data_IF_644578953628
#
_entry.id   IF_644578953628
#
_cell.length_a   1.000
_cell.length_b   1.000
_cell.length_c   1.000
_cell.angle_alpha   90.00
_cell.angle_beta   90.00
_cell.angle_gamma   90.00
#
_symmetry.space_group_name_H-M   'P 1'
#
loop_
_entity.id
_entity.type
_entity.pdbx_description
1 polymer ?
#
# COMPACT_ATOMS: atom_id res chain seq x y z
N UNK A 1 18.98 24.55 -1.01
CA UNK A 1 17.54 24.80 -1.20
C UNK A 1 17.13 25.02 0.59
N UNK A 2 16.01 26.34 0.30
CA UNK A 2 15.98 26.93 1.62
C UNK A 2 14.77 25.85 2.06
N UNK A 3 14.53 25.75 3.36
CA UNK A 3 13.50 24.61 4.03
C UNK A 3 12.78 24.99 4.29
N UNK A 4 11.76 25.63 4.12
CA UNK A 4 10.75 25.96 4.70
C UNK A 4 9.52 24.83 6.09
N UNK A 5 9.64 25.36 7.40
CA UNK A 5 8.99 24.56 8.32
C UNK A 5 7.46 24.88 7.98
N UNK A 6 7.10 23.93 8.64
CA UNK A 6 5.27 24.01 8.86
C UNK A 6 4.55 24.69 9.55
N UNK A 7 3.57 25.67 9.86
CA UNK A 7 3.14 26.00 10.69
C UNK A 7 2.93 25.77 11.98
N UNK A 8 3.00 25.88 13.16
CA UNK A 8 2.62 25.51 14.34
C UNK A 8 1.17 24.88 14.35
N UNK A 9 -0.03 25.70 13.74
CA UNK A 9 -1.33 24.90 13.49
C UNK A 9 -1.35 23.86 12.85
N UNK A 10 -0.73 23.50 11.42
CA UNK A 10 -0.54 22.42 10.48
C UNK A 10 0.01 21.34 11.32
N UNK A 11 1.78 21.73 12.24
CA UNK A 11 2.14 20.75 12.48
C UNK A 11 1.64 20.30 13.50
N UNK A 12 0.24 20.75 14.51
CA UNK A 12 0.24 19.83 15.57
C UNK A 12 -1.32 19.24 14.82
N UNK A 13 -2.10 20.00 13.78
CA UNK A 13 -2.85 19.56 13.24
C UNK A 13 -2.15 17.49 12.51
N UNK A 14 -1.39 17.71 12.18
CA UNK A 14 -0.58 16.79 11.43
C UNK A 14 -0.15 15.43 12.39
N UNK A 15 0.37 15.92 13.39
CA UNK A 15 0.89 15.20 14.54
C UNK A 15 -0.81 14.18 15.15
N UNK A 16 -1.77 15.11 15.32
CA UNK A 16 -3.35 14.66 16.32
C UNK A 16 -3.61 13.97 15.33
N UNK A 17 -3.77 14.30 13.68
CA UNK A 17 -3.94 13.45 12.68
C UNK A 17 -3.55 11.58 12.46
N UNK A 18 -2.03 12.15 12.40
CA UNK A 18 -1.38 10.79 11.84
C UNK A 18 -1.47 10.08 12.96
N UNK A 19 -1.41 10.69 14.47
CA UNK A 19 -1.21 9.53 15.65
C UNK A 19 -2.78 8.95 15.58
N UNK A 20 -4.16 9.88 15.39
CA UNK A 20 -5.58 9.14 15.33
C UNK A 20 -5.50 7.84 13.98
N UNK A 21 -5.10 8.36 12.78
CA UNK A 21 -5.13 7.29 11.79
C UNK A 21 -4.10 5.76 12.21
N UNK A 22 -2.86 5.95 12.35
CA UNK A 22 -2.06 4.96 13.43
C UNK A 22 -2.84 3.64 13.75
N UNK A 23 -3.36 4.51 15.00
CA UNK A 23 -4.61 4.09 15.47
C UNK A 23 -5.64 3.20 15.15
N UNK A 24 -6.30 4.02 14.28
CA UNK A 24 -7.03 3.33 13.21
C UNK A 24 -6.67 2.17 12.52
N UNK A 25 -5.87 2.11 11.92
CA UNK A 25 -5.13 0.95 11.06
C UNK A 25 -4.82 0.14 11.99
N UNK A 26 -4.03 0.42 13.32
CA UNK A 26 -3.86 -0.51 14.46
C UNK A 26 -5.30 -1.64 14.87
N UNK A 27 -6.30 -0.86 14.88
CA UNK A 27 -7.50 -1.40 15.33
C UNK A 27 -8.17 -1.95 14.09
N UNK A 28 -7.83 -2.01 12.75
CA UNK A 28 -8.28 -2.49 11.88
C UNK A 28 -7.49 -4.37 11.94
N UNK A 29 -6.44 -3.45 12.15
CA UNK A 29 -5.01 -5.01 11.84
C UNK A 29 -5.59 -5.87 13.10
N UNK A 30 -6.34 -5.66 13.95
CA UNK A 30 -6.26 -6.34 15.40
C UNK A 30 -7.84 -6.74 14.84
N UNK A 31 -8.76 -6.31 14.30
CA UNK A 31 -10.07 -7.06 13.73
C UNK A 31 -9.71 -8.08 12.37
N UNK A 32 -8.87 -8.06 11.50
CA UNK A 32 -8.49 -8.80 10.85
C UNK A 32 -6.86 -10.05 11.57
N UNK A 33 -6.64 -9.46 12.50
CA UNK A 33 -5.75 -11.15 13.39
C UNK A 33 -6.70 -11.58 14.13
N UNK A 34 -7.91 -11.18 14.63
CA UNK A 34 -9.08 -11.71 15.22
C UNK A 34 -9.86 -13.06 14.06
N UNK A 35 -9.90 -12.25 13.04
CA UNK A 35 -10.66 -13.20 12.20
C UNK A 35 -11.66 -12.83 11.58
N UNK A 36 -12.64 -13.29 10.75
CA UNK A 36 -14.21 -13.10 10.12
C UNK A 36 -15.24 -13.31 11.51
N UNK A 37 -15.24 -14.33 11.26
CA UNK A 37 -16.45 -14.81 11.99
C UNK A 37 -16.24 -16.32 12.96
N UNK A 38 -16.78 -16.07 14.06
CA UNK A 38 -16.85 -17.87 14.68
C UNK A 38 -18.73 -18.35 14.44
N UNK A 39 -18.61 -19.53 13.97
CA UNK A 39 -19.72 -19.80 14.57
C UNK A 39 -19.73 -21.91 13.93
N UNK A 40 -20.96 -21.31 14.68
CA UNK A 40 -21.47 -23.49 15.35
C UNK A 40 -21.76 -23.85 13.74
N UNK A 41 -20.84 -24.98 13.87
CA UNK A 41 -20.93 -25.79 12.50
C UNK A 41 -21.64 -27.24 12.93
N UNK A 42 -22.63 -27.85 12.45
CA UNK A 42 -22.94 -29.48 12.54
C UNK A 42 -22.47 -30.05 11.56
N UNK A 43 -21.70 -31.13 12.81
CA UNK A 43 -21.24 -32.09 11.43
C UNK A 43 -21.96 -33.63 12.06
N UNK A 44 -22.87 -34.32 11.76
CA UNK A 44 -23.01 -35.77 12.26
C UNK A 44 -23.45 -35.53 13.46
N UNK A 45 -22.80 -36.56 14.64
CA UNK A 45 -23.54 -35.97 15.69
C UNK A 45 -22.57 -35.01 17.10
N UNK A 46 -21.63 -34.09 16.31
CA UNK A 46 -21.18 -33.12 16.95
C UNK A 46 -21.77 -32.12 16.35
N UNK A 47 -21.20 -30.84 16.82
CA UNK A 47 -21.63 -29.86 16.97
C UNK A 47 -20.13 -29.20 17.01
N UNK A 48 -19.46 -28.32 16.18
CA UNK A 48 -18.01 -27.65 16.20
C UNK A 48 -18.16 -26.09 16.10
N UNK A 49 -17.06 -25.49 16.90
CA UNK A 49 -16.97 -23.97 16.86
C UNK A 49 -15.72 -23.95 15.34
N UNK A 50 -16.22 -22.93 14.40
CA UNK A 50 -15.43 -22.97 13.03
C UNK A 50 -15.28 -21.41 13.30
N UNK A 51 -14.08 -20.91 12.48
CA UNK A 51 -13.41 -19.67 12.49
C UNK A 51 -13.42 -19.36 11.53
N UNK A 52 -14.05 -18.22 10.87
CA UNK A 52 -13.77 -18.27 9.40
C UNK A 52 -12.91 -17.01 9.07
N UNK A 53 -11.69 -16.75 8.53
CA UNK A 53 -10.91 -16.11 8.04
C UNK A 53 -11.58 -14.65 7.62
N UNK A 54 -10.52 -13.93 8.61
CA UNK A 54 -10.92 -12.23 7.29
C UNK A 54 -11.34 -11.77 5.71
N UNK A 55 -10.34 -11.89 5.53
CA UNK A 55 -10.12 -12.00 4.03
C UNK A 55 -10.38 -12.85 3.07
N UNK A 56 -10.86 -14.06 3.27
CA UNK A 56 -11.50 -15.29 2.74
C UNK A 56 -12.64 -16.24 3.64
N UNK A 57 -13.92 -15.70 3.45
CA UNK A 57 -15.05 -16.56 4.03
C UNK A 57 -14.99 -17.94 3.78
N UNK A 58 -14.24 -18.53 2.68
CA UNK A 58 -14.71 -19.86 2.24
C UNK A 58 -13.17 -20.84 3.81
N UNK A 59 -12.03 -19.83 3.69
CA UNK A 59 -11.43 -20.82 4.61
C UNK A 59 -11.76 -21.14 6.03
N UNK A 60 -12.01 -21.68 6.39
CA UNK A 60 -12.59 -22.32 7.89
C UNK A 60 -11.40 -23.14 8.80
N UNK A 61 -11.49 -22.57 10.02
CA UNK A 61 -10.50 -23.78 10.85
C UNK A 61 -11.42 -24.54 11.87
N UNK A 62 -11.06 -25.49 11.79
CA UNK A 62 -12.36 -25.88 13.32
C UNK A 62 -11.80 -25.81 14.18
N UNK A 63 -12.05 -25.33 15.19
CA UNK A 63 -11.46 -24.87 16.55
C UNK A 63 -11.98 -26.02 17.75
N UNK A 64 -12.71 -27.09 17.69
CA UNK A 64 -13.45 -27.87 18.45
C UNK A 64 -14.78 -28.29 18.54
N UNK A 65 -14.83 -29.72 19.56
CA UNK A 65 -16.02 -29.29 19.55
C UNK A 65 -16.86 -28.93 20.59
N UNK A 66 -18.32 -28.28 20.55
CA UNK A 66 -18.92 -28.18 21.56
C UNK A 66 -18.30 -28.03 23.28
N UNK A 67 -17.89 -27.89 24.05
CA UNK A 67 -17.56 -27.87 25.38
C UNK A 67 -17.73 -26.14 26.09
N UNK A 68 -17.59 -26.47 27.99
CA UNK A 68 -17.40 -24.82 28.03
C UNK A 68 -16.58 -24.25 27.34
N UNK A 69 -15.21 -24.91 27.58
CA UNK A 69 -14.14 -24.35 26.57
C UNK A 69 -14.59 -23.68 25.51
N UNK A 70 -14.91 -24.26 24.59
CA UNK A 70 -14.87 -23.67 23.22
C UNK A 70 -16.45 -22.20 23.11
N UNK A 71 -17.02 -22.89 24.24
CA UNK A 71 -18.37 -21.65 24.60
C UNK A 71 -17.31 -20.55 25.16
N UNK A 72 -16.41 -20.61 26.17
CA UNK A 72 -16.21 -19.07 26.37
C UNK A 72 -14.72 -18.13 25.26
N UNK A 73 -14.09 -19.74 24.28
CA UNK A 73 -13.38 -19.03 22.88
C UNK A 73 -14.21 -17.85 22.13
N UNK A 74 -15.97 -18.44 22.31
CA UNK A 74 -16.47 -17.71 21.32
C UNK A 74 -17.10 -16.42 21.84
N UNK A 75 -17.25 -16.41 23.13
CA UNK A 75 -18.00 -15.46 24.25
C UNK A 75 -17.05 -14.26 23.99
N UNK A 76 -15.40 -14.62 24.35
CA UNK A 76 -14.37 -13.57 24.39
C UNK A 76 -14.19 -13.38 22.86
N UNK A 77 -14.64 -14.18 21.56
CA UNK A 77 -14.12 -13.32 20.60
C UNK A 77 -15.17 -12.95 20.29
N UNK A 78 -16.79 -12.72 20.39
CA UNK A 78 -17.83 -12.05 20.26
C UNK A 78 -17.50 -10.73 21.40
N UNK A 79 -17.07 -10.61 22.56
CA UNK A 79 -16.89 -9.25 23.56
C UNK A 79 -15.55 -8.28 22.61
N UNK A 80 -14.38 -9.19 22.26
CA UNK A 80 -13.43 -8.82 21.84
C UNK A 80 -13.60 -8.07 20.08
N UNK A 81 -14.44 -8.33 19.57
CA UNK A 81 -15.11 -7.83 18.29
C UNK A 81 -15.96 -6.98 18.46
N UNK A 82 -16.87 -6.92 19.10
CA UNK A 82 -17.67 -5.83 19.53
C UNK A 82 -16.79 -4.70 20.06
N UNK A 83 -15.90 -4.74 20.97
CA UNK A 83 -14.84 -3.46 21.55
C UNK A 83 -14.51 -2.74 20.30
N UNK A 84 -13.86 -3.70 19.67
CA UNK A 84 -13.01 -3.39 18.26
C UNK A 84 -13.62 -2.61 17.50
N UNK A 85 -15.12 -2.70 16.89
CA UNK A 85 -16.01 -2.39 15.66
C UNK A 85 -16.53 -0.97 16.63
N UNK A 86 -16.45 -1.06 17.98
CA UNK A 86 -17.18 0.27 18.03
C UNK A 86 -15.78 1.18 18.20
N UNK A 87 -15.03 1.12 18.83
CA UNK A 87 -13.66 1.62 18.97
C UNK A 87 -13.39 1.81 17.18
N UNK A 88 -13.28 0.99 16.08
CA UNK A 88 -13.18 1.32 14.45
C UNK A 88 -14.27 2.64 14.28
N UNK A 89 -15.40 2.52 14.75
CA UNK A 89 -16.34 3.48 14.50
C UNK A 89 -15.93 4.70 15.42
N UNK A 90 -15.76 4.82 16.40
CA UNK A 90 -15.57 6.58 16.84
C UNK A 90 -14.32 6.88 16.02
N UNK A 91 -12.93 6.15 15.71
CA UNK A 91 -11.91 6.95 15.56
C UNK A 91 -12.20 6.88 13.90
N UNK A 92 -13.18 6.54 12.69
CA UNK A 92 -13.68 6.65 11.73
C UNK A 92 -14.21 8.03 11.45
N UNK A 93 -15.39 8.26 12.81
CA UNK A 93 -15.98 9.72 12.54
C UNK A 93 -15.14 10.75 12.89
N UNK A 94 -13.86 10.83 14.21
CA UNK A 94 -12.69 11.57 14.19
C UNK A 94 -11.79 11.69 13.07
N UNK A 95 -11.63 11.01 12.19
CA UNK A 95 -10.69 10.56 11.16
C UNK A 95 -11.38 11.58 9.99
N UNK A 96 -12.95 11.57 9.88
CA UNK A 96 -13.54 12.51 9.13
C UNK A 96 -13.50 14.14 9.27
N UNK A 97 -13.18 14.25 10.96
CA UNK A 97 -12.86 15.46 11.13
C UNK A 97 -11.69 16.07 10.88
N UNK A 98 -10.19 15.02 11.13
CA UNK A 98 -9.35 15.51 10.81
C UNK A 98 -8.99 15.62 8.95
N UNK A 99 -9.28 14.94 8.23
CA UNK A 99 -9.47 14.96 6.82
C UNK A 99 -10.17 16.07 6.45
N UNK A 100 -10.76 17.09 7.14
CA UNK A 100 -11.39 18.43 6.70
C UNK A 100 -10.44 19.12 7.48
N UNK A 101 -9.95 19.26 8.22
CA UNK A 101 -8.82 20.29 9.16
C UNK A 101 -7.81 19.84 8.42
N UNK A 102 -7.25 18.51 7.57
CA UNK A 102 -6.06 18.79 6.97
C UNK A 102 -6.20 19.15 6.14
N UNK A 103 -7.03 19.23 5.03
CA UNK A 103 -7.47 19.69 3.73
C UNK A 103 -7.18 21.46 3.99
N UNK A 104 -7.87 22.19 5.03
CA UNK A 104 -8.32 23.26 5.33
C UNK A 104 -6.68 23.92 5.46
N UNK A 105 -5.81 23.31 6.19
CA UNK A 105 -4.36 23.69 6.97
C UNK A 105 -3.32 23.23 5.53
N UNK A 106 -3.54 22.81 4.43
CA UNK A 106 -2.91 22.08 3.87
C UNK A 106 -1.54 21.00 3.94
N UNK A 107 -2.28 20.18 4.89
CA UNK A 107 -1.61 19.79 5.51
C UNK A 107 -0.41 18.38 4.78
N UNK A 108 -1.32 18.45 3.80
CA UNK A 108 -0.89 17.32 2.76
C UNK A 108 -0.29 17.50 1.44
N UNK A 109 0.27 16.88 0.61
CA UNK A 109 0.77 17.44 -0.30
C UNK A 109 0.63 16.03 -1.21
N UNK A 110 0.69 14.46 -1.20
CA UNK A 110 0.36 13.67 -2.02
C UNK A 110 -0.95 13.58 -2.52
N UNK A 111 -0.85 13.47 -3.89
CA UNK A 111 -1.88 12.86 -4.83
C UNK A 111 -2.70 12.07 -4.40
N UNK A 112 -4.62 12.54 -4.81
CA UNK A 112 -5.56 11.61 -4.46
C UNK A 112 -5.35 10.22 -4.80
N UNK A 113 -4.79 10.05 -6.15
CA UNK A 113 -4.41 8.41 -6.63
C UNK A 113 -3.42 7.71 -6.08
N UNK A 114 -2.47 8.45 -5.32
CA UNK A 114 -1.58 7.78 -4.03
C UNK A 114 -2.13 7.05 -3.15
N UNK A 115 -2.64 8.02 -2.90
CA UNK A 115 -3.76 7.82 -1.04
C UNK A 115 -4.81 6.36 -1.34
N UNK A 116 -5.49 6.90 -3.08
CA UNK A 116 -6.44 5.85 -3.05
C UNK A 116 -5.75 4.64 -3.12
N UNK A 117 -4.22 4.64 -3.84
CA UNK A 117 -3.60 3.55 -4.15
C UNK A 117 -3.30 2.54 -2.57
N UNK A 118 -2.90 3.51 -1.71
CA UNK A 118 -2.23 3.07 0.01
C UNK A 118 -3.51 2.16 0.10
N UNK A 119 -5.14 3.13 0.16
CA UNK A 119 -6.03 2.49 0.95
C UNK A 119 -6.65 1.26 -0.02
N UNK A 120 -6.16 1.08 -1.04
CA UNK A 120 -6.61 0.17 -1.82
C UNK A 120 -6.08 -1.29 -1.21
N UNK A 121 -4.50 -1.05 -1.26
CA UNK A 121 -3.78 -2.20 -0.54
C UNK A 121 -4.18 -2.50 0.90
N UNK A 122 -4.25 -1.69 1.70
CA UNK A 122 -4.92 -1.57 2.95
C UNK A 122 -6.11 -2.58 2.97
N UNK A 123 -7.44 -2.07 1.94
CA UNK A 123 -8.41 -2.81 1.99
C UNK A 123 -8.60 -4.45 1.31
N UNK A 124 -7.89 -4.73 0.70
CA UNK A 124 -7.13 -5.79 0.11
C UNK A 124 -6.84 -6.81 1.10
N UNK A 125 -5.83 -6.33 2.36
CA UNK A 125 -4.84 -6.91 3.58
C UNK A 125 -3.26 -7.09 2.91
N UNK A 126 -3.07 -7.02 1.87
CA UNK A 126 -1.40 -6.73 1.89
C UNK A 126 -0.57 -5.44 2.44
N UNK A 127 -1.56 -4.49 2.58
CA UNK A 127 -0.54 -3.05 2.92
C UNK A 127 0.76 -3.15 3.64
N UNK A 128 0.78 -4.61 4.70
CA UNK A 128 1.86 -4.63 5.68
C UNK A 128 2.92 -5.55 5.43
N UNK A 129 2.33 -6.61 4.07
CA UNK A 129 3.67 -6.87 3.02
C UNK A 129 4.03 -5.81 2.07
N UNK A 130 3.27 -4.95 1.96
CA UNK A 130 3.85 -3.93 1.15
C UNK A 130 4.77 -3.33 1.63
N UNK A 131 6.00 -2.89 0.60
CA UNK A 131 6.78 -1.81 0.58
C UNK A 131 6.31 -0.83 -1.19
N UNK A 132 6.76 0.83 -0.41
CA UNK A 132 6.40 1.50 -1.20
C UNK A 132 7.82 2.45 -1.82
N UNK A 133 8.07 2.51 -3.22
CA UNK A 133 9.97 2.89 -3.38
C UNK A 133 9.64 3.73 -4.38
N UNK A 134 10.53 4.48 -4.64
CA UNK A 134 10.68 5.93 -5.70
C UNK A 134 10.37 7.09 -4.86
N UNK A 135 9.12 7.90 -5.90
CA UNK A 135 8.84 9.16 -5.94
C UNK A 135 7.62 9.08 -4.35
N UNK A 136 6.89 7.85 -4.36
CA UNK A 136 6.22 7.74 -2.98
C UNK A 136 6.33 7.55 -1.45
N UNK A 137 7.65 7.06 -1.84
CA UNK A 137 8.62 6.42 -0.40
C UNK A 137 8.74 7.91 0.13
N UNK A 138 9.37 9.15 -1.11
CA UNK A 138 10.10 10.52 -0.37
C UNK A 138 8.49 11.26 0.16
N UNK A 139 7.58 10.68 -0.30
CA UNK A 139 6.59 11.78 0.89
C UNK A 139 6.15 11.11 1.53
N UNK A 140 6.49 9.92 2.16
CA UNK A 140 6.24 9.47 3.64
C UNK A 140 7.54 9.93 4.66
N UNK A 141 8.39 10.21 3.81
CA UNK A 141 10.00 10.61 4.34
C UNK A 141 9.75 12.23 4.67
N UNK A 142 9.59 13.01 3.66
CA UNK A 142 9.02 14.57 4.14
C UNK A 142 7.77 14.77 4.58
N UNK A 143 6.91 13.82 4.82
CA UNK A 143 5.60 13.60 5.82
C UNK A 143 6.34 13.96 7.42
N UNK A 144 7.63 13.35 7.67
CA UNK A 144 8.27 12.65 9.33
C UNK A 144 8.61 13.57 9.52
N UNK A 145 9.54 14.62 8.45
CA UNK A 145 10.37 15.87 9.02
C UNK A 145 10.02 17.23 9.49
N UNK A 146 8.57 17.35 9.36
CA UNK A 146 7.85 18.74 9.83
C UNK A 146 7.99 19.99 9.07
N UNK A 147 8.78 19.77 7.72
CA UNK A 147 9.24 20.65 6.68
C UNK A 147 7.82 20.55 5.79
N UNK A 148 7.44 21.51 4.66
CA UNK A 148 7.07 21.57 3.78
C UNK A 148 7.57 20.91 2.53
N UNK A 149 6.39 20.16 1.48
CA UNK A 149 6.76 19.14 0.38
C UNK A 149 7.25 20.14 -0.12
N UNK A 150 8.41 19.59 -1.24
CA UNK A 150 9.13 20.76 -1.85
C UNK A 150 8.23 20.91 -3.34
N UNK A 151 8.40 21.85 -4.40
CA UNK A 151 7.79 21.75 -5.32
C UNK A 151 8.18 20.44 -6.84
N UNK A 152 9.47 20.40 -6.50
CA UNK A 152 10.26 19.14 -7.11
C UNK A 152 9.34 17.90 -7.11
N UNK A 153 9.48 17.78 -5.88
CA UNK A 153 8.28 16.51 -5.01
C UNK A 153 7.14 16.07 -6.01
N UNK A 154 6.12 17.84 -5.61
CA UNK A 154 4.86 17.29 -6.01
C UNK A 154 4.59 17.53 -7.94
N UNK A 155 5.75 18.28 -8.36
CA UNK A 155 5.91 17.83 -9.73
C UNK A 155 6.11 16.26 -10.69
N UNK A 156 6.77 15.44 -9.62
CA UNK A 156 7.13 14.36 -10.23
C UNK A 156 6.21 13.32 -9.79
N UNK A 157 5.13 13.51 -8.81
CA UNK A 157 4.07 12.79 -8.43
C UNK A 157 3.02 12.70 -9.88
N UNK A 158 2.97 13.46 -10.50
CA UNK A 158 2.03 13.96 -11.64
C UNK A 158 1.97 12.64 -13.02
N UNK A 159 2.90 11.90 -12.80
CA UNK A 159 3.29 10.18 -13.82
C UNK A 159 2.39 9.22 -13.40
N UNK A 160 1.76 8.99 -12.28
CA UNK A 160 0.49 8.44 -11.73
C UNK A 160 1.06 7.32 -11.68
N UNK A 161 2.25 6.66 -11.46
CA UNK A 161 2.42 5.55 -11.61
C UNK A 161 3.74 5.12 -10.72
N UNK A 162 3.08 3.81 -9.85
CA UNK A 162 3.64 3.58 -8.50
C UNK A 162 4.04 2.49 -8.67
N UNK A 163 5.51 1.80 -8.26
CA UNK A 163 6.21 1.01 -7.83
C UNK A 163 6.16 0.01 -6.14
N UNK A 164 4.79 -1.14 -6.08
CA UNK A 164 5.57 -1.54 -4.99
C UNK A 164 5.81 -2.67 -4.75
N UNK A 165 6.34 -3.25 -3.98
CA UNK A 165 7.50 -4.28 -3.25
C UNK A 165 6.35 -5.18 -2.68
N UNK A 166 6.56 -6.31 -2.76
CA UNK A 166 5.23 -7.47 -1.76
C UNK A 166 6.11 -8.12 -1.42
N UNK A 167 6.39 -8.59 -0.21
CA UNK A 167 7.06 -9.69 0.61
C UNK A 167 6.35 -11.11 1.14
N UNK A 168 5.08 -10.66 0.04
CA UNK A 168 4.31 -12.61 0.03
C UNK A 168 4.41 -12.44 -1.55
N UNK A 169 4.21 -13.47 -2.28
CA UNK A 169 3.56 -13.91 -3.94
C UNK A 169 1.79 -13.44 -3.16
N UNK A 170 1.42 -13.13 -4.22
CA UNK A 170 -0.02 -12.33 -4.37
C UNK A 170 -0.68 -13.73 -5.22
N UNK A 171 -1.73 -14.03 -4.67
CA UNK A 171 -2.94 -15.17 -4.90
C UNK A 171 -3.70 -14.36 -5.89
N UNK A 172 -4.18 -15.45 -6.85
CA UNK A 172 -5.38 -14.62 -7.98
C UNK A 172 -6.27 -14.51 -7.40
N UNK A 173 -7.08 -14.76 -6.10
CA UNK A 173 -8.19 -14.04 -5.37
C UNK A 173 -7.74 -12.48 -5.32
N UNK A 174 -6.71 -12.33 -4.60
CA UNK A 174 -5.69 -11.41 -4.35
C UNK A 174 -5.57 -10.34 -5.17
N UNK A 175 -4.72 -10.92 -6.42
CA UNK A 175 -4.87 -9.96 -7.63
C UNK A 175 -6.10 -9.74 -8.73
N UNK A 176 -7.20 -10.91 -8.62
CA UNK A 176 -8.52 -10.35 -8.43
C UNK A 176 -9.57 -9.87 -8.10
N UNK A 177 -8.99 -9.16 -6.64
CA UNK A 177 -9.75 -8.13 -5.67
C UNK A 177 -9.19 -6.98 -6.18
N UNK A 178 -7.95 -6.40 -6.67
CA UNK A 178 -7.21 -5.49 -7.30
C UNK A 178 -7.91 -4.99 -8.50
N UNK A 179 -7.87 -5.92 -9.41
CA UNK A 179 -8.54 -5.85 -10.63
C UNK A 179 -9.82 -5.31 -10.86
N UNK A 180 -10.54 -5.58 -9.58
CA UNK A 180 -11.88 -4.78 -9.43
C UNK A 180 -12.26 -3.31 -8.62
N UNK A 181 -10.88 -3.39 -8.78
CA UNK A 181 -10.90 -1.48 -8.44
C UNK A 181 -10.69 -0.67 -9.76
N UNK A 182 -11.59 -0.30 -10.20
CA UNK A 182 -12.23 0.50 -11.17
C UNK A 182 -11.14 2.01 -11.90
N UNK A 183 -10.35 2.55 -10.36
CA UNK A 183 -9.67 3.83 -10.89
C UNK A 183 -8.24 3.64 -10.86
N UNK A 184 -7.85 2.41 -11.14
CA UNK A 184 -6.45 2.01 -10.96
C UNK A 184 -6.13 0.69 -12.00
N UNK A 185 -5.52 0.61 -12.46
CA UNK A 185 -4.85 -0.25 -13.26
C UNK A 185 -3.33 -1.14 -12.42
N UNK A 186 -3.96 -2.21 -12.24
CA UNK A 186 -2.81 -3.19 -11.27
C UNK A 186 -2.02 -4.21 -12.39
N UNK A 187 -0.59 -4.19 -12.36
CA UNK A 187 0.31 -5.31 -13.22
C UNK A 187 0.75 -5.74 -11.95
N UNK A 188 1.26 -7.28 -12.05
CA UNK A 188 1.93 -8.13 -11.06
C UNK A 188 2.56 -9.21 -11.70
N UNK A 189 4.05 -9.05 -10.97
CA UNK A 189 5.12 -9.81 -11.49
C UNK A 189 5.33 -10.52 -10.30
N UNK A 190 4.91 -11.87 -10.38
CA UNK A 190 4.78 -12.68 -9.00
C UNK A 190 6.49 -13.95 -9.30
N UNK A 191 7.37 -13.69 -8.31
CA UNK A 191 8.57 -14.46 -8.29
C UNK A 191 7.90 -15.90 -7.20
N UNK A 192 8.55 -16.74 -6.79
CA UNK A 192 8.74 -17.62 -5.94
C UNK A 192 7.90 -17.67 -4.67
N UNK A 193 8.46 -16.46 -4.19
CA UNK A 193 8.35 -16.11 -2.80
C UNK A 193 7.71 -14.73 -2.53
N UNK A 194 7.90 -14.13 -3.47
CA UNK A 194 7.46 -12.38 -3.72
C UNK A 194 6.88 -11.93 -4.61
N UNK A 195 6.49 -10.80 -4.73
CA UNK A 195 5.51 -10.01 -6.23
C UNK A 195 5.86 -8.53 -6.15
N UNK A 196 5.94 -8.11 -7.09
CA UNK A 196 6.16 -6.60 -7.45
C UNK A 196 4.74 -6.20 -7.78
N UNK A 197 4.57 -4.88 -7.57
CA UNK A 197 3.21 -4.22 -8.16
C UNK A 197 3.21 -3.06 -8.68
N UNK A 198 2.82 -2.86 -9.83
CA UNK A 198 2.84 -1.89 -10.55
C UNK A 198 1.71 -1.47 -10.55
N UNK A 199 1.68 0.08 -10.21
CA UNK A 199 -0.13 0.82 -10.13
C UNK A 199 -0.17 1.65 -10.77
N UNK A 200 -0.98 1.63 -11.63
CA UNK A 200 -1.36 2.95 -12.75
C UNK A 200 -2.68 3.64 -12.48
N UNK A 201 -2.73 4.95 -11.81
CA UNK A 201 -3.77 5.66 -11.74
C UNK A 201 -4.26 5.93 -13.60
N UNK A 202 -5.52 5.83 -13.21
CA UNK A 202 -6.58 6.43 -14.68
C UNK A 202 -6.75 7.98 -15.18
N UNK A 203 -6.66 8.53 -14.09
CA UNK A 203 -7.18 10.30 -13.93
C UNK A 203 -5.92 11.36 -13.45
N UNK A 204 -5.17 10.76 -13.94
CA UNK A 204 -3.98 11.66 -13.93
C UNK A 204 -4.31 13.00 -14.93
N UNK A 205 -4.30 14.36 -15.04
CA UNK A 205 -4.31 15.21 -15.81
C UNK A 205 -3.23 15.74 -17.33
N UNK A 206 -2.59 14.85 -16.33
CA UNK A 206 -1.15 14.92 -16.99
C UNK A 206 -0.61 13.51 -18.18
N UNK A 207 -2.22 13.04 -17.81
CA UNK A 207 -1.93 11.44 -18.58
C UNK A 207 -2.43 12.10 -20.18
N UNK A 208 -2.68 13.15 -20.72
CA UNK A 208 -2.75 13.89 -21.87
C UNK A 208 -1.13 14.00 -22.36
N UNK A 209 -0.67 13.88 -21.82
CA UNK A 209 1.25 14.40 -21.96
C UNK A 209 1.60 12.96 -22.31
N UNK A 210 0.85 12.27 -21.50
CA UNK A 210 1.67 11.21 -21.40
C UNK A 210 0.86 9.72 -22.44
N UNK A 211 0.19 10.25 -23.19
CA UNK A 211 -1.01 9.54 -24.17
C UNK A 211 -0.06 9.45 -25.50
N UNK A 212 0.93 10.43 -25.74
CA UNK A 212 1.81 10.29 -26.77
C UNK A 212 3.03 9.54 -27.45
N UNK A 213 3.64 9.40 -26.01
CA UNK A 213 5.28 8.50 -26.21
C UNK A 213 5.22 7.31 -24.69
N UNK A 214 4.22 7.43 -23.93
CA UNK A 214 4.27 6.56 -23.02
C UNK A 214 3.24 4.80 -23.05
N UNK A 215 2.90 5.07 -24.35
CA UNK A 215 2.28 3.41 -24.52
C UNK A 215 3.37 2.62 -24.76
N UNK A 216 3.40 1.70 -24.11
CA UNK A 216 4.25 0.56 -24.20
C UNK A 216 5.77 0.69 -23.24
N UNK A 217 5.91 1.47 -22.87
CA UNK A 217 7.10 2.25 -22.03
C UNK A 217 6.47 0.96 -20.37
N UNK A 218 5.61 1.51 -20.01
CA UNK A 218 4.94 0.66 -19.04
C UNK A 218 4.89 -1.11 -19.19
N UNK A 219 4.27 -1.66 -20.50
CA UNK A 219 4.55 -3.08 -20.90
C UNK A 219 6.02 -3.64 -21.21
N UNK A 220 6.97 -2.71 -21.40
CA UNK A 220 8.59 -2.97 -21.86
C UNK A 220 8.70 -3.16 -20.40
N UNK A 221 8.75 -2.19 -19.44
CA UNK A 221 9.26 -2.07 -17.77
C UNK A 221 8.42 -3.61 -17.55
N UNK A 222 6.93 -3.91 -17.40
CA UNK A 222 6.53 -5.13 -16.76
C UNK A 222 7.13 -6.20 -17.99
N UNK A 223 7.87 -6.06 -18.90
CA UNK A 223 8.26 -6.97 -19.85
C UNK A 223 9.49 -6.85 -19.53
N UNK A 224 10.30 -6.03 -18.93
CA UNK A 224 11.87 -6.28 -18.55
C UNK A 224 11.69 -7.10 -17.29
N UNK A 225 10.51 -6.71 -16.02
CA UNK A 225 10.78 -6.72 -14.91
C UNK A 225 10.48 -8.72 -15.32
N UNK A 226 9.24 -8.95 -16.18
CA UNK A 226 9.05 -10.33 -16.21
C UNK A 226 10.12 -11.30 -17.04
N UNK A 227 11.37 -10.93 -17.70
CA UNK A 227 12.18 -11.52 -18.41
C UNK A 227 13.35 -11.57 -17.60
N UNK A 228 13.50 -10.19 -17.06
CA UNK A 228 14.68 -10.01 -16.51
C UNK A 228 14.91 -10.25 -14.61
N UNK A 229 13.99 -9.63 -14.07
CA UNK A 229 13.58 -9.49 -12.80
C UNK A 229 13.00 -10.63 -12.22
N UNK A 230 12.24 -11.19 -12.51
CA UNK A 230 11.75 -12.89 -11.88
C UNK A 230 12.37 -13.72 -11.18
N UNK A 231 13.87 -13.62 -12.29
CA UNK A 231 15.20 -14.56 -11.24
C UNK A 231 15.81 -14.28 -10.11
N UNK A 232 15.83 -12.79 -10.02
CA UNK A 232 16.41 -11.90 -8.66
C UNK A 232 15.08 -11.25 -7.93
N UNK A 233 13.82 -11.63 -8.09
CA UNK A 233 12.98 -10.87 -7.19
C UNK A 233 13.27 -11.54 -5.66
N UNK A 234 13.11 -12.69 -5.88
CA UNK A 234 12.93 -13.29 -4.66
C UNK A 234 14.44 -13.05 -3.76
N UNK A 235 15.93 -12.53 -4.56
CA UNK A 235 17.09 -12.30 -4.05
C UNK A 235 16.75 -10.98 -3.19
N UNK A 236 15.74 -9.98 -4.25
CA UNK A 236 15.88 -9.12 -4.09
C UNK A 236 15.05 -8.91 -2.64
N UNK A 237 13.73 -9.45 -2.21
CA UNK A 237 12.92 -9.82 -1.53
C UNK A 237 13.60 -10.38 0.08
N UNK A 238 14.73 -11.13 -0.20
CA UNK A 238 15.59 -11.77 1.26
C UNK A 238 15.94 -10.24 1.63
N UNK A 239 16.92 -9.78 0.68
CA UNK A 239 17.53 -8.35 1.02
C UNK A 239 16.57 -7.00 1.92
N UNK A 240 15.64 -6.98 1.27
CA UNK A 240 14.17 -6.17 1.83
C UNK A 240 13.95 -6.87 2.84
N UNK A 241 13.41 -8.05 3.36
CA UNK A 241 13.55 -8.54 4.75
C UNK A 241 14.35 -7.88 5.54
N UNK A 242 15.31 -8.20 5.53
CA UNK A 242 17.01 -7.87 6.73
C UNK A 242 16.60 -6.39 6.21
N UNK A 243 16.04 -5.64 4.96
CA UNK A 243 16.31 -3.89 5.49
C UNK A 243 15.08 -3.42 6.57
N UNK A 244 15.72 -2.74 7.41
CA UNK A 244 14.78 -1.91 8.23
C UNK A 244 13.45 -0.97 7.16
N UNK A 245 12.48 -1.40 7.80
CA UNK A 245 11.27 -0.51 7.33
C UNK A 245 10.37 0.38 7.88
N UNK A 246 10.27 1.68 7.02
CA UNK A 246 9.73 2.74 7.59
C UNK A 246 8.61 2.88 7.47
N UNK A 247 7.35 3.64 8.43
CA UNK A 247 6.33 3.63 8.32
C UNK A 247 5.87 4.88 8.94
N UNK A 248 4.84 5.67 7.58
CA UNK A 248 4.97 7.22 8.30
C UNK A 248 3.12 7.13 7.15
N UNK A 249 2.52 8.36 8.06
CA UNK A 249 0.96 8.46 7.16
C UNK A 249 1.41 9.86 6.61
N UNK A 250 0.88 9.14 5.34
CA UNK A 250 0.90 10.11 4.26
C UNK A 250 -0.69 11.05 4.17
N UNK A 251 -0.68 12.62 3.83
CA UNK A 251 -0.91 12.86 3.83
C UNK A 251 -1.51 13.54 2.80
N UNK A 252 -2.68 13.37 1.73
CA UNK A 252 -2.97 14.11 0.34
C UNK A 252 -3.61 15.55 0.45
N UNK A 253 -2.96 16.10 -0.66
CA UNK A 253 -3.82 17.11 -0.80
C UNK A 253 -5.38 17.16 -0.73
N UNK A 254 -6.12 16.22 -0.71
CA UNK A 254 -7.54 16.44 -0.21
C UNK A 254 -7.69 16.34 1.95
N UNK A 255 -6.50 16.26 2.07
CA UNK A 255 -6.59 15.73 3.43
C UNK A 255 -6.93 14.13 4.13
N UNK A 256 -7.32 13.59 3.13
CA UNK A 256 -7.55 11.96 3.06
C UNK A 256 -5.97 11.42 3.58
N UNK A 257 -6.13 10.17 4.26
CA UNK A 257 -4.79 9.41 4.81
C UNK A 257 -4.69 8.11 4.11
N UNK A 258 -3.58 8.02 4.41
CA UNK A 258 -2.78 6.62 3.90
C UNK A 258 -1.95 6.65 4.80
N UNK A 259 -1.30 5.06 4.81
CA UNK A 259 -0.30 4.36 6.23
C UNK A 259 0.17 3.96 4.72
N UNK A 260 1.87 4.40 4.36
CA UNK A 260 2.72 4.28 3.64
C UNK A 260 3.88 3.28 4.70
N UNK A 261 4.28 2.20 3.75
CA UNK A 261 5.51 1.53 4.91
C UNK A 261 6.49 1.74 3.84
N UNK A 262 7.79 1.56 3.67
CA UNK A 262 8.65 1.82 3.05
C UNK A 262 10.17 1.08 3.49
N UNK A 263 11.14 1.45 2.69
CA UNK A 263 12.60 0.75 3.36
C UNK A 263 12.78 2.16 4.04
N UNK A 264 13.66 2.05 5.16
CA UNK A 264 14.52 2.66 5.58
C UNK A 264 15.46 3.97 4.88
N UNK A 265 15.12 5.51 5.10
CA UNK A 265 15.58 6.36 4.16
C UNK A 265 17.42 5.83 3.56
N UNK A 266 18.21 5.86 4.73
CA UNK A 266 19.41 5.10 4.23
C UNK A 266 19.43 4.35 2.97
N UNK A 267 18.76 3.33 2.99
CA UNK A 267 18.45 2.21 2.04
C UNK A 267 18.04 2.85 0.76
N UNK A 268 16.71 3.38 0.66
CA UNK A 268 16.35 4.25 -0.22
C UNK A 268 17.53 4.60 -1.67
N UNK A 269 18.41 4.92 -1.37
CA UNK A 269 19.42 5.44 -2.22
C UNK A 269 19.16 3.75 -3.32
N UNK A 270 20.52 3.11 -2.49
CA UNK A 270 21.03 1.48 -2.85
C UNK A 270 19.73 0.72 -3.66
N UNK A 271 18.84 0.74 -3.22
CA UNK A 271 17.65 0.18 -3.85
C UNK A 271 17.34 0.81 -5.18
N UNK A 272 16.74 1.91 -4.83
CA UNK A 272 16.40 2.71 -6.02
C UNK A 272 17.46 2.82 -7.01
N UNK A 273 18.78 3.00 -6.89
CA UNK A 273 19.73 2.62 -8.09
C UNK A 273 19.72 0.90 -8.04
N UNK A 274 19.32 -0.02 -7.69
CA UNK A 274 19.32 -1.58 -8.00
C UNK A 274 18.17 -1.71 -8.70
N UNK A 275 16.96 -0.75 -8.38
CA UNK A 275 15.88 -1.07 -9.46
C UNK A 275 15.97 -0.03 -10.73
N UNK A 276 16.51 0.69 -10.84
CA UNK A 276 16.75 1.60 -11.65
C UNK A 276 15.82 2.59 -11.59
N UNK A 277 14.66 2.53 -9.95
CA UNK A 277 14.01 3.94 -9.90
C UNK A 277 15.08 5.09 -9.06
N UNK A 278 15.24 5.84 -10.39
CA UNK A 278 15.80 7.09 -10.46
C UNK A 278 15.25 7.86 -8.63
N UNK A 279 15.91 8.43 -8.42
CA UNK A 279 15.84 9.15 -7.22
C UNK A 279 16.19 10.68 -7.24
N UNK A 280 16.03 11.49 -6.66
CA UNK A 280 16.10 13.19 -6.18
C UNK A 280 16.48 13.65 -7.66
N UNK A 281 17.91 13.47 -7.42
CA UNK A 281 18.70 13.87 -8.31
C UNK A 281 19.16 13.20 -10.09
N UNK A 282 18.65 12.03 -10.17
CA UNK A 282 18.85 11.72 -11.37
C UNK A 282 17.78 10.72 -11.53
N UNK A 283 17.03 11.29 -12.92
CA UNK A 283 15.54 10.72 -12.92
C UNK A 283 14.66 10.37 -12.47
N UNK A 284 13.32 10.69 -13.13
CA UNK A 284 12.37 9.91 -12.08
C UNK A 284 12.19 8.07 -12.99
N UNK A 285 11.24 7.36 -12.08
CA UNK A 285 10.61 6.25 -13.11
C UNK A 285 10.15 6.85 -14.26
N UNK A 286 9.77 7.90 -14.87
CA UNK A 286 9.31 8.06 -15.73
C UNK A 286 10.71 8.16 -16.85
N UNK A 287 11.93 9.04 -16.43
CA UNK A 287 13.11 8.83 -17.27
C UNK A 287 13.56 7.13 -17.49
N UNK A 288 13.80 6.56 -16.71
CA UNK A 288 13.71 5.21 -17.09
C UNK A 288 13.49 4.44 -17.84
N UNK A 289 11.76 4.72 -17.71
CA UNK A 289 11.15 3.88 -18.51
C UNK A 289 10.96 4.74 -20.06
N UNK A 290 11.77 5.75 -20.72
CA UNK A 290 11.62 6.38 -21.27
C UNK A 290 13.25 6.19 -21.75
N UNK A 291 13.94 6.12 -21.70
CA UNK A 291 14.98 5.50 -21.65
C UNK A 291 15.45 4.47 -22.68
N UNK A 292 16.54 4.22 -23.45
CA UNK A 292 16.44 3.32 -24.78
C UNK A 292 17.18 2.19 -23.87
N UNK A 293 17.44 2.35 -22.65
CA UNK A 293 17.82 0.86 -21.91
C UNK A 293 16.76 -0.29 -22.09
N UNK A 294 15.56 0.19 -21.91
CA UNK A 294 14.19 -0.83 -21.96
C UNK A 294 13.71 -1.14 -23.39
N UNK A 295 14.12 -0.05 -24.87
CA UNK A 295 13.73 -0.33 -25.68
C UNK A 295 14.76 -1.77 -26.17
N UNK A 296 14.04 -2.59 -26.48
CA UNK A 296 14.90 -3.74 -26.80
C UNK A 296 14.27 -3.60 -28.28
N UNK A 297 15.44 -4.23 -29.23
CA UNK A 297 15.04 -4.41 -30.59
C UNK A 297 14.82 -6.00 -30.55
N UNK A 298 13.70 -6.64 -29.92
CA UNK A 298 12.84 -7.49 -30.09
C UNK A 298 11.51 -7.29 -31.00
N UNK A 299 11.89 -7.74 -32.57
CA UNK A 299 10.76 -8.29 -33.06
C UNK A 299 9.52 -9.01 -31.96
N UNK A 300 8.44 -8.84 -31.86
CA UNK A 300 7.33 -9.79 -31.16
C UNK A 300 6.89 -10.10 -32.29
N UNK A 301 7.00 -11.61 -32.57
CA UNK A 301 6.00 -11.83 -33.41
C UNK A 301 4.90 -12.03 -32.51
N UNK A 302 3.53 -12.12 -33.03
CA UNK A 302 2.45 -11.77 -32.38
C UNK A 302 2.30 -13.49 -32.61
N UNK A 303 1.83 -14.16 -31.73
CA UNK A 303 0.90 -15.32 -31.77
C UNK A 303 -0.11 -14.90 -30.60
#
# INVERSE_FOLDING_TARGET
MEMQHLSNTTSKQVIDSTRTYKELVNVRRSLQRLGGSMLWKPSGKYVYLAQRSYFDSQKVVHLGIRSPETESILQHFETERSRLLQREKALLDRIAIYERMNKAVRAGAASTTMIEAINTLESVGISDDSLWLGTPALHAYWQSTGFETPKTLKEREDIGVYLVFVKRRLDAKTINKLHRCKSQTHYTVSGEHSSVLIIKAETSKHCEYSKKELPGAYEAFAGFLRQHAIEFLDQICEELNQTPTFEQVVIGKTGKMGLMKTVDPHFLNELNTLLGVDTVEQGGLHDLLTTTRFKSKAKIDVI
#
